data_IF_989404071077
#
_entry.id   IF_989404071077
#
_cell.length_a   1.000
_cell.length_b   1.000
_cell.length_c   1.000
_cell.angle_alpha   90.00
_cell.angle_beta   90.00
_cell.angle_gamma   90.00
#
_symmetry.space_group_name_H-M   'P 1'
#
loop_
_entity.id
_entity.type
_entity.pdbx_description
1 polymer ?
#
# COMPACT_ATOMS: atom_id res chain seq x y z
N UNK A 1 6.14 4.71 0.15
CA UNK A 1 5.96 5.36 -1.31
C UNK A 1 5.98 4.31 -2.17
N UNK A 2 5.19 3.69 -3.05
CA UNK A 2 5.20 2.67 -4.11
C UNK A 2 6.73 2.28 -4.91
N UNK A 3 7.15 1.05 -4.44
CA UNK A 3 8.49 0.01 -4.58
C UNK A 3 9.81 0.78 -3.72
N UNK A 4 9.26 0.92 -2.26
CA UNK A 4 9.84 1.13 -1.06
C UNK A 4 9.52 0.39 -0.16
N UNK A 5 10.24 -0.78 0.04
CA UNK A 5 10.06 -1.79 1.59
C UNK A 5 10.10 -0.98 2.43
N UNK A 6 9.73 -1.12 3.90
CA UNK A 6 9.60 -0.87 4.91
C UNK A 6 9.77 -2.39 5.88
N UNK A 7 10.85 -1.48 6.21
CA UNK A 7 11.73 -2.97 7.18
C UNK A 7 11.37 -2.51 8.64
N UNK A 8 10.54 -3.48 9.40
CA UNK A 8 10.45 -3.47 10.76
C UNK A 8 11.78 -4.31 11.67
N UNK A 9 12.58 -3.26 12.67
CA UNK A 9 13.34 -3.96 13.21
C UNK A 9 13.04 -4.55 14.81
N UNK A 10 11.57 -4.79 14.92
CA UNK A 10 11.22 -5.07 16.35
C UNK A 10 9.99 -5.58 15.95
N UNK A 11 9.81 -6.92 16.58
CA UNK A 11 7.98 -7.46 16.48
C UNK A 11 7.47 -6.61 17.63
N UNK A 12 6.50 -5.79 17.11
CA UNK A 12 5.99 -4.87 18.41
C UNK A 12 4.35 -5.75 18.68
N UNK A 13 4.22 -6.87 18.21
CA UNK A 13 3.36 -7.90 18.98
C UNK A 13 3.87 -8.69 20.04
N UNK A 14 5.23 -8.90 19.88
CA UNK A 14 5.81 -9.88 21.62
C UNK A 14 6.79 -8.59 22.52
N UNK A 15 7.25 -6.92 21.85
CA UNK A 15 7.95 -6.28 22.32
C UNK A 15 7.26 -4.88 22.25
N UNK A 16 7.78 -4.08 23.79
CA UNK A 16 7.28 -2.66 23.64
C UNK A 16 8.03 -1.62 23.12
N UNK A 17 7.53 -1.16 21.97
CA UNK A 17 7.47 -0.44 20.49
C UNK A 17 7.62 1.10 20.58
N UNK A 18 8.92 1.85 20.39
CA UNK A 18 8.24 3.06 20.29
C UNK A 18 6.69 3.92 19.29
N UNK A 19 5.85 4.64 19.41
CA UNK A 19 5.04 4.90 18.51
C UNK A 19 5.94 4.90 16.98
N UNK A 20 7.12 5.24 16.50
CA UNK A 20 7.55 5.26 15.19
C UNK A 20 8.26 3.60 15.03
N UNK A 21 8.53 2.66 15.63
CA UNK A 21 8.56 1.36 15.69
C UNK A 21 7.67 0.82 15.16
N UNK A 22 6.29 0.90 16.19
CA UNK A 22 4.78 0.62 15.72
C UNK A 22 4.29 0.82 14.21
N UNK A 23 4.87 1.70 13.80
CA UNK A 23 4.15 2.57 12.47
C UNK A 23 5.04 1.92 11.34
N UNK A 24 6.32 1.53 11.68
CA UNK A 24 7.26 0.79 10.90
C UNK A 24 6.38 -0.85 10.97
N UNK A 25 6.25 -1.28 12.02
CA UNK A 25 6.18 -2.54 11.58
C UNK A 25 4.49 -3.07 11.22
N UNK A 26 3.66 -2.40 11.85
CA UNK A 26 2.54 -2.21 10.98
C UNK A 26 2.28 -1.60 9.54
N UNK A 27 3.13 -0.91 9.41
CA UNK A 27 3.67 -0.69 7.28
C UNK A 27 4.19 -2.03 6.65
N UNK A 28 5.06 -2.57 7.41
CA UNK A 28 5.44 -3.45 6.90
C UNK A 28 4.76 -5.02 6.55
N UNK A 29 4.00 -4.86 7.75
CA UNK A 29 3.31 -6.38 7.81
C UNK A 29 1.75 -5.69 6.62
N UNK A 30 1.79 -4.80 6.49
CA UNK A 30 0.81 -4.36 5.57
C UNK A 30 1.11 -4.50 3.87
N UNK A 31 2.30 -3.82 4.41
CA UNK A 31 2.91 -4.42 2.80
C UNK A 31 2.96 -6.10 2.19
N UNK A 32 3.35 -6.68 3.41
CA UNK A 32 3.78 -7.90 2.87
C UNK A 32 2.09 -8.65 2.70
N UNK A 33 0.96 -8.24 3.39
CA UNK A 33 -0.45 -8.60 3.41
C UNK A 33 -0.58 -8.04 1.90
N UNK A 34 -0.15 -7.39 1.24
CA UNK A 34 -0.26 -6.83 -0.15
C UNK A 34 0.23 -7.82 -1.02
N UNK A 35 1.46 -7.91 -0.69
CA UNK A 35 1.99 -8.97 -1.86
C UNK A 35 2.00 -10.28 -1.55
N UNK A 36 1.38 -10.83 -0.52
CA UNK A 36 0.61 -12.14 -0.56
C UNK A 36 -0.86 -12.52 -1.00
N UNK A 37 -1.43 -11.53 -0.98
CA UNK A 37 -3.22 -11.24 -1.18
C UNK A 37 -3.27 -10.96 -2.91
N UNK A 38 -2.38 -10.03 -3.30
CA UNK A 38 -2.44 -9.36 -4.60
C UNK A 38 -1.09 -9.76 -5.52
N UNK A 39 -0.65 -10.00 -6.29
CA UNK A 39 0.40 -10.31 -7.19
C UNK A 39 0.49 -9.23 -7.99
N UNK A 40 2.03 -8.78 -8.00
CA UNK A 40 2.35 -7.50 -8.52
C UNK A 40 2.10 -6.43 -7.94
N UNK A 41 1.20 -6.38 -6.15
CA UNK A 41 0.68 -5.48 -6.02
C UNK A 41 1.90 -4.74 -5.36
N UNK A 42 1.05 -3.59 -4.71
CA UNK A 42 1.55 -2.74 -3.69
C UNK A 42 1.03 -1.50 -3.29
N UNK A 43 1.48 -0.93 -2.08
CA UNK A 43 1.20 -0.52 -1.19
C UNK A 43 1.75 1.06 -1.08
N UNK A 44 1.28 2.33 -0.87
CA UNK A 44 1.78 3.24 -0.52
C UNK A 44 0.75 4.46 0.53
N UNK A 45 1.58 5.02 1.87
CA UNK A 45 0.52 6.10 2.53
C UNK A 45 1.12 7.20 1.84
N UNK A 46 0.90 8.06 1.80
CA UNK A 46 1.50 9.89 1.15
C UNK A 46 0.75 10.72 2.51
N UNK A 47 1.24 11.40 2.19
CA UNK A 47 0.78 13.02 3.72
C UNK A 47 1.05 14.30 2.89
N UNK A 48 -0.58 14.91 2.86
CA UNK A 48 0.03 15.88 2.47
C UNK A 48 -0.81 16.95 3.34
N UNK A 49 0.33 17.72 3.38
CA UNK A 49 0.22 18.97 4.85
C UNK A 49 0.25 20.51 4.20
N UNK A 50 -0.47 20.59 2.88
CA UNK A 50 -0.42 21.79 2.52
C UNK A 50 -1.40 23.03 3.27
N UNK A 51 -2.00 21.76 3.79
CA UNK A 51 -3.50 22.35 4.70
C UNK A 51 -3.08 22.88 6.16
N UNK A 52 -3.81 23.34 6.98
CA UNK A 52 -4.19 24.07 8.50
C UNK A 52 -4.19 21.99 9.36
N UNK A 53 -4.72 21.17 8.39
CA UNK A 53 -4.99 19.64 8.95
C UNK A 53 -4.17 18.83 7.99
N UNK A 54 -3.66 17.78 8.54
CA UNK A 54 -2.37 16.15 7.49
C UNK A 54 -4.07 15.66 7.01
N UNK A 55 -3.55 15.31 5.35
CA UNK A 55 -4.63 14.67 4.91
C UNK A 55 -3.45 12.95 4.49
N UNK A 56 -3.71 12.54 5.13
CA UNK A 56 -3.49 10.91 4.86
C UNK A 56 -4.30 10.38 3.78
N UNK A 57 -3.40 9.53 2.60
CA UNK A 57 -3.83 8.49 1.19
C UNK A 57 -3.29 7.25 1.35
N UNK A 58 -4.20 6.42 1.73
CA UNK A 58 -3.44 5.00 1.59
C UNK A 58 -4.12 4.59 0.45
N UNK A 59 -2.86 3.79 -0.59
CA UNK A 59 -3.46 3.28 -2.03
C UNK A 59 -2.76 2.01 -1.95
N UNK A 60 -3.37 1.09 -2.98
CA UNK A 60 -2.88 0.14 -3.36
C UNK A 60 -2.93 -0.18 -4.41
N UNK A 61 -2.24 -0.37 -4.96
CA UNK A 61 -2.05 -0.94 -7.02
C UNK A 61 -1.60 -2.20 -6.67
N UNK A 62 -2.56 -2.46 -7.92
CA UNK A 62 -2.60 -3.55 -8.06
C UNK A 62 -2.87 -4.55 -9.91
N UNK A 63 -2.49 -5.49 -10.49
CA UNK A 63 -2.46 -5.88 -11.58
C UNK A 63 -4.16 -6.83 -11.62
N UNK A 64 -5.17 -6.60 -11.93
CA UNK A 64 -6.01 -7.11 -12.16
C UNK A 64 -5.57 -8.52 -13.34
N UNK A 65 -5.03 -9.69 -13.53
CA UNK A 65 -5.16 -10.41 -14.61
C UNK A 65 -6.14 -11.22 -15.06
N UNK A 66 -7.46 -10.96 -14.32
CA UNK A 66 -9.01 -11.19 -15.13
C UNK A 66 -9.17 -10.25 -15.99
N UNK A 67 -8.72 -9.09 -16.13
CA UNK A 67 -9.24 -8.47 -17.22
C UNK A 67 -7.84 -8.11 -18.02
N UNK A 68 -6.63 -8.55 -18.25
CA UNK A 68 -5.57 -9.08 -18.93
C UNK A 68 -5.99 -10.32 -20.06
N UNK A 69 -6.56 -11.28 -19.39
CA UNK A 69 -7.17 -12.67 -20.07
C UNK A 69 -8.67 -12.28 -20.61
N UNK A 70 -9.27 -11.51 -20.80
CA UNK A 70 -10.42 -10.73 -20.99
C UNK A 70 -10.02 -9.99 -22.22
N UNK A 71 -9.30 -9.55 -22.28
CA UNK A 71 -8.49 -8.34 -23.14
C UNK A 71 -7.67 -9.01 -24.31
N UNK A 72 -6.99 -10.37 -24.68
CA UNK A 72 -6.30 -10.66 -25.16
C UNK A 72 -6.77 -10.60 -26.73
N UNK A 73 -7.85 -10.38 -26.97
CA UNK A 73 -8.30 -10.44 -27.93
C UNK A 73 -8.59 -8.66 -28.47
N UNK A 74 -8.27 -7.31 -27.93
CA UNK A 74 -8.60 -6.18 -28.01
C UNK A 74 -7.42 -5.55 -27.77
N UNK A 75 -7.00 -4.19 -27.84
CA UNK A 75 -6.40 -3.04 -27.36
C UNK A 75 -6.14 -3.18 -26.07
N UNK A 76 -5.33 -3.61 -25.10
CA UNK A 76 -5.06 -4.10 -23.52
C UNK A 76 -5.38 -2.19 -22.96
N UNK A 77 -6.47 -1.97 -22.07
CA UNK A 77 -5.74 -1.08 -21.41
C UNK A 77 -5.26 -1.69 -20.32
N UNK A 78 -4.59 -0.53 -19.84
CA UNK A 78 -3.46 -1.01 -18.77
C UNK A 78 -4.37 -1.51 -17.47
N UNK A 79 -4.22 -2.89 -17.34
CA UNK A 79 -5.01 -3.94 -16.66
C UNK A 79 -4.43 -3.20 -14.66
N UNK A 80 -3.53 -2.42 -14.79
CA UNK A 80 -3.01 -1.54 -13.37
C UNK A 80 -4.34 -0.90 -12.78
N UNK A 81 -4.87 -1.31 -11.96
CA UNK A 81 -5.88 -0.98 -10.80
C UNK A 81 -4.58 0.17 -9.59
N UNK A 82 -6.01 0.80 -9.30
CA UNK A 82 -5.63 1.56 -8.20
C UNK A 82 -6.56 1.90 -6.88
N UNK A 83 -6.50 1.26 -5.61
CA UNK A 83 -7.45 1.78 -4.99
C UNK A 83 -7.20 2.93 -3.50
N UNK A 84 -7.82 3.92 -3.74
CA UNK A 84 -7.19 4.60 -2.39
C UNK A 84 -8.35 5.17 -1.51
N UNK A 85 -7.97 5.43 -0.26
CA UNK A 85 -8.96 5.68 0.94
C UNK A 85 -8.08 7.18 1.07
N UNK A 86 -8.67 8.36 1.32
CA UNK A 86 -8.33 9.72 1.75
C UNK A 86 -8.70 9.90 3.07
N UNK A 87 -8.10 10.20 4.09
CA UNK A 87 -8.67 10.48 5.29
C UNK A 87 -8.00 11.56 6.02
N UNK A 88 -8.70 12.68 7.16
CA UNK A 88 -8.16 13.47 7.88
C UNK A 88 -8.12 13.06 9.36
N UNK A 89 -7.14 13.91 9.66
CA UNK A 89 -6.98 13.73 11.39
C UNK A 89 -6.75 14.73 11.96
#
# INVERSE_FOLDING_TARGET
>A
NYGSDVTALADCESTDCTPTQMAKFDAAAWKNAIAVNLPSGDGQIAVDNAGSRPFYTISVRFTDQKLDSALEGGTAGSSLREVSVRTEI
#
